data_IF_967771663813
#
_entry.id   IF_967771663813
#
_cell.length_a   1.000
_cell.length_b   1.000
_cell.length_c   1.000
_cell.angle_alpha   90.00
_cell.angle_beta   90.00
_cell.angle_gamma   90.00
#
_symmetry.space_group_name_H-M   'P 1'
#
loop_
_entity.id
_entity.type
_entity.pdbx_description
1 polymer ?
#
# COMPACT_ATOMS: atom_id res chain seq x y z
N UNK A 1 -23.78 -3.12 -13.63
CA UNK A 1 -22.92 -3.45 -13.28
C UNK A 1 -22.13 -2.25 -12.71
N UNK A 2 -22.18 -2.58 -11.47
CA UNK A 2 -21.63 -1.90 -9.99
C UNK A 2 -20.32 -2.47 -9.03
N UNK A 3 -20.31 -3.95 -9.35
CA UNK A 3 -19.28 -4.48 -8.59
C UNK A 3 -17.30 -4.82 -8.99
N UNK A 4 -17.01 -4.18 -9.96
CA UNK A 4 -16.23 -4.06 -10.07
C UNK A 4 -14.75 -3.02 -9.43
N UNK A 5 -15.28 -2.07 -8.85
CA UNK A 5 -14.75 -1.01 -8.05
C UNK A 5 -14.47 -1.13 -6.76
N UNK A 6 -14.98 -2.48 -6.23
CA UNK A 6 -14.66 -2.29 -4.86
C UNK A 6 -13.79 -2.99 -4.99
N UNK A 7 -13.85 -4.49 -5.85
CA UNK A 7 -12.48 -5.69 -5.13
C UNK A 7 -11.00 -4.57 -4.47
N UNK A 8 -11.01 -3.21 -6.13
CA UNK A 8 -8.86 -3.06 -5.64
C UNK A 8 -9.58 -1.80 -4.51
N UNK A 9 -10.78 -1.59 -4.26
CA UNK A 9 -11.18 -0.33 -3.08
C UNK A 9 -10.63 -1.22 -2.15
N UNK A 10 -10.77 -2.83 -1.29
CA UNK A 10 -10.83 -3.75 -0.70
C UNK A 10 -9.33 -4.02 -0.63
N UNK A 11 -8.34 -4.14 -1.54
CA UNK A 11 -6.77 -4.24 -1.58
C UNK A 11 -6.53 -3.43 -0.87
N UNK A 12 -6.77 -1.83 -1.11
CA UNK A 12 -6.07 -1.13 0.14
C UNK A 12 -6.80 -0.62 1.08
N UNK A 13 -7.69 -0.67 1.13
CA UNK A 13 -8.58 -0.63 2.79
C UNK A 13 -8.39 -1.61 3.81
N UNK A 14 -8.20 -2.88 3.19
CA UNK A 14 -7.48 -4.01 3.93
C UNK A 14 -6.52 -3.64 4.83
N UNK A 15 -5.54 -2.37 4.52
CA UNK A 15 -4.42 -2.51 4.86
C UNK A 15 -4.12 -1.49 5.77
N UNK A 16 -5.24 -0.42 5.95
CA UNK A 16 -5.54 0.35 6.87
C UNK A 16 -6.33 -0.18 8.31
N UNK A 17 -7.28 -0.70 8.19
CA UNK A 17 -7.73 -1.60 9.52
C UNK A 17 -6.83 -2.88 10.14
N UNK A 18 -5.78 -2.70 9.83
CA UNK A 18 -4.64 -4.19 10.54
C UNK A 18 -3.64 -3.18 11.12
N UNK A 19 -3.51 -2.13 11.03
CA UNK A 19 -2.63 -1.07 12.23
C UNK A 19 -3.26 -0.21 12.97
N UNK A 20 -4.55 -0.47 13.14
CA UNK A 20 -5.31 0.40 14.59
C UNK A 20 -5.44 -0.97 15.08
N UNK A 21 -5.88 -2.17 15.29
CA UNK A 21 -6.10 -3.22 15.89
C UNK A 21 -5.17 -3.70 16.83
N UNK A 22 -4.59 -2.79 17.60
CA UNK A 22 -3.64 -3.47 18.50
C UNK A 22 -4.69 -4.18 19.94
N UNK A 23 -4.94 -5.38 19.76
CA UNK A 23 -4.53 -6.14 21.56
C UNK A 23 -4.14 -7.76 20.46
N UNK A 24 -3.31 -7.96 22.16
CA UNK A 24 -2.12 -9.15 22.22
C UNK A 24 -3.09 -10.74 21.42
N UNK A 25 -2.12 -11.21 21.13
CA UNK A 25 -1.95 -12.56 21.65
C UNK A 25 -0.59 -13.39 20.68
N UNK A 26 0.39 -13.85 21.76
CA UNK A 26 1.37 -14.33 21.20
C UNK A 26 0.88 -16.06 20.70
N UNK A 27 2.23 -16.48 19.94
CA UNK A 27 2.04 -17.73 19.86
C UNK A 27 3.86 -18.15 18.82
N UNK A 28 4.24 -18.75 19.70
CA UNK A 28 5.63 -18.79 19.02
C UNK A 28 5.55 -20.13 18.10
N UNK A 29 7.21 -20.49 17.33
CA UNK A 29 8.11 -21.64 16.77
C UNK A 29 7.46 -21.49 15.44
N UNK A 30 8.17 -21.99 14.48
CA UNK A 30 9.96 -22.40 14.79
C UNK A 30 10.35 -22.05 13.08
N UNK A 31 11.48 -21.97 12.79
CA UNK A 31 12.68 -22.21 11.94
C UNK A 31 11.99 -22.80 10.81
N UNK A 32 12.20 -22.28 9.68
CA UNK A 32 13.25 -22.62 8.38
C UNK A 32 13.84 -21.93 7.67
N UNK A 33 15.03 -21.47 7.70
CA UNK A 33 16.46 -20.82 6.76
C UNK A 33 16.02 -20.76 5.43
N UNK A 34 15.57 -19.50 5.26
CA UNK A 34 16.04 -19.31 3.53
C UNK A 34 17.11 -18.32 3.64
N UNK A 35 17.99 -18.45 3.27
CA UNK A 35 19.05 -17.84 2.94
C UNK A 35 18.81 -15.62 2.52
N UNK A 36 19.94 -15.54 3.67
CA UNK A 36 20.51 -13.91 3.14
C UNK A 36 20.65 -13.89 2.27
N UNK A 37 19.70 -13.10 1.22
CA UNK A 37 20.06 -12.18 -0.08
C UNK A 37 20.23 -10.95 0.64
N UNK A 38 21.88 -10.48 0.34
CA UNK A 38 22.25 -9.03 1.05
C UNK A 38 21.53 -7.82 0.68
N UNK A 39 20.82 -6.35 1.66
CA UNK A 39 20.61 -5.47 1.23
C UNK A 39 21.11 -4.91 0.21
N UNK A 40 20.87 -3.98 -0.51
CA UNK A 40 21.48 -2.91 -1.93
C UNK A 40 21.12 -3.51 -3.10
N UNK A 41 19.67 -3.41 -3.83
CA UNK A 41 19.05 -2.78 -4.71
C UNK A 41 17.64 -2.01 -4.05
N UNK A 42 17.88 -1.12 -4.19
CA UNK A 42 16.56 -0.65 -4.08
C UNK A 42 15.20 -1.20 -5.00
N UNK A 43 14.16 -2.19 -4.15
CA UNK A 43 13.48 -2.62 -5.25
C UNK A 43 12.82 -1.70 -6.00
N UNK A 44 12.87 -1.88 -7.57
CA UNK A 44 12.35 -1.23 -8.21
C UNK A 44 10.57 -1.16 -8.17
N UNK A 45 10.14 -1.59 -7.64
CA UNK A 45 9.10 -1.81 -7.46
C UNK A 45 8.48 -1.06 -6.03
N UNK A 46 9.46 -1.13 -4.98
CA UNK A 46 9.02 -0.38 -3.49
C UNK A 46 9.27 1.19 -4.06
N UNK A 47 9.97 1.67 -4.60
CA UNK A 47 10.34 3.04 -5.08
C UNK A 47 9.38 3.51 -6.37
N UNK A 48 8.99 2.78 -6.47
CA UNK A 48 7.33 2.91 -7.67
C UNK A 48 6.48 3.13 -6.95
N UNK A 49 6.39 2.22 -6.30
CA UNK A 49 4.68 2.11 -5.72
C UNK A 49 4.60 3.19 -4.40
N UNK A 50 5.99 3.34 -3.51
CA UNK A 50 6.49 4.53 -2.98
C UNK A 50 5.76 6.04 -3.33
N UNK A 51 6.70 6.19 -4.72
CA UNK A 51 6.20 7.57 -5.22
C UNK A 51 4.64 7.83 -5.70
N UNK A 52 4.32 6.95 -6.46
CA UNK A 52 2.67 6.29 -6.59
C UNK A 52 1.96 7.09 -5.42
N UNK A 53 2.20 6.92 -4.06
CA UNK A 53 1.15 7.27 -2.93
C UNK A 53 1.96 8.61 -2.45
N UNK A 54 3.24 8.92 -2.69
CA UNK A 54 3.63 10.35 -2.12
C UNK A 54 2.55 11.53 -3.32
N UNK A 55 2.60 11.30 -4.48
CA UNK A 55 2.49 11.89 -5.56
C UNK A 55 1.00 11.99 -5.53
N UNK A 56 0.04 11.00 -5.16
CA UNK A 56 -1.44 10.72 -4.82
C UNK A 56 -1.74 11.11 -3.01
N UNK A 57 -1.02 11.66 -2.63
CA UNK A 57 -1.14 12.55 -0.98
C UNK A 57 -0.57 14.14 -1.63
N UNK A 58 0.05 14.45 -2.63
CA UNK A 58 0.71 15.65 -3.29
C UNK A 58 -0.69 16.17 -3.60
N UNK A 59 -1.25 15.43 -4.34
CA UNK A 59 -2.63 15.86 -4.98
C UNK A 59 -3.72 15.81 -4.42
N UNK A 60 -4.21 15.27 -3.17
CA UNK A 60 -5.10 14.81 -2.46
C UNK A 60 -4.58 16.42 -1.27
N UNK A 61 -3.41 16.88 -1.11
CA UNK A 61 -3.12 18.06 -0.13
C UNK A 61 -3.52 19.29 -1.04
N UNK A 62 -3.68 19.27 -2.56
CA UNK A 62 -4.03 20.92 -3.41
C UNK A 62 -5.97 20.64 -2.88
N UNK A 63 -6.26 20.12 -2.06
CA UNK A 63 -7.98 19.95 -1.55
C UNK A 63 -8.45 19.65 -2.83
N UNK A 64 -8.39 18.91 -3.65
CA UNK A 64 -9.52 18.46 -4.86
C UNK A 64 -10.77 18.15 -4.07
N UNK A 65 -11.88 18.21 -5.06
CA UNK A 65 -12.99 18.02 -4.82
C UNK A 65 -13.52 16.69 -4.37
N UNK A 66 -14.52 15.96 -3.39
CA UNK A 66 -14.67 14.77 -2.75
C UNK A 66 -14.60 13.61 -4.48
N UNK A 67 -15.06 14.17 -5.31
CA UNK A 67 -14.97 13.39 -6.79
C UNK A 67 -13.79 13.43 -7.22
N UNK A 68 -12.68 13.84 -7.49
CA UNK A 68 -11.68 13.78 -7.80
C UNK A 68 -10.72 13.22 -6.52
N UNK A 69 -10.77 13.69 -5.52
CA UNK A 69 -10.12 12.70 -4.49
C UNK A 69 -10.31 10.92 -4.54
N UNK A 70 -12.04 10.74 -4.84
CA UNK A 70 -12.13 8.99 -5.22
C UNK A 70 -11.46 8.72 -6.34
N UNK A 71 -11.30 9.25 -7.58
CA UNK A 71 -10.63 9.44 -8.18
C UNK A 71 -9.27 9.06 -8.20
N UNK A 72 -8.49 9.79 -7.39
CA UNK A 72 -7.02 9.91 -7.88
C UNK A 72 -7.16 8.52 -6.21
N UNK A 73 -7.43 8.15 -5.48
CA UNK A 73 -7.28 6.87 -5.07
C UNK A 73 -7.91 5.58 -5.64
N UNK A 74 -8.57 6.01 -6.49
CA UNK A 74 -8.94 4.75 -7.56
C UNK A 74 -7.78 4.73 -8.54
N UNK A 75 -7.46 5.70 -9.10
CA UNK A 75 -5.78 5.47 -10.00
C UNK A 75 -4.56 5.21 -9.25
N UNK A 76 -4.79 5.66 -7.94
CA UNK A 76 -3.43 5.22 -7.63
C UNK A 76 -3.55 3.51 -7.12
N UNK A 77 -4.65 2.72 -6.46
CA UNK A 77 -4.74 1.84 -6.88
C UNK A 77 -4.64 0.98 -7.47
N UNK A 78 -5.24 1.20 -8.98
CA UNK A 78 -4.69 0.39 -9.68
C UNK A 78 -3.15 1.07 -10.38
N UNK A 79 -2.38 1.91 -10.66
CA UNK A 79 -1.07 2.45 -10.84
C UNK A 79 0.05 1.30 -9.97
N UNK A 80 -0.68 0.88 -8.58
CA UNK A 80 0.15 0.36 -7.67
C UNK A 80 -0.10 -1.17 -8.31
N UNK A 81 -1.56 -1.90 -8.59
CA UNK A 81 -1.61 -3.15 -9.19
C UNK A 81 -1.03 -3.19 -10.42
N UNK A 82 -0.56 -2.36 -11.50
CA UNK A 82 -0.38 -2.36 -12.48
C UNK A 82 1.07 -2.36 -12.25
N UNK A 83 1.69 -1.59 -11.50
CA UNK A 83 3.23 -1.66 -11.01
C UNK A 83 3.95 -2.93 -10.42
N UNK A 84 2.93 -4.12 -9.49
CA UNK A 84 3.45 -5.22 -9.31
C UNK A 84 3.02 -6.28 -10.43
N UNK A 85 2.00 -6.20 -11.65
CA UNK A 85 1.81 -6.79 -12.22
C UNK A 85 2.76 -6.68 -13.66
N UNK A 86 3.62 -5.64 -13.98
CA UNK A 86 4.48 -5.81 -14.93
C UNK A 86 5.64 -5.87 -13.78
N UNK A 87 6.03 -6.46 -12.99
CA UNK A 87 6.92 -6.89 -12.64
C UNK A 87 7.13 -8.78 -12.41
N UNK A 88 5.58 -8.78 -12.11
CA UNK A 88 5.17 -10.71 -12.57
C UNK A 88 5.19 -11.01 -10.59
N UNK A 89 4.67 -9.96 -10.00
CA UNK A 89 4.24 -10.38 -8.89
C UNK A 89 2.67 -9.70 -8.24
N UNK A 90 2.37 -10.35 -7.43
CA UNK A 90 1.37 -9.77 -6.86
C UNK A 90 1.07 -8.95 -5.58
N UNK A 91 0.47 -7.78 -5.61
CA UNK A 91 0.77 -6.85 -4.40
C UNK A 91 1.23 -7.75 -3.01
N UNK A 92 0.02 -8.55 -2.83
CA UNK A 92 0.49 -9.15 -1.40
C UNK A 92 1.46 -10.52 -1.38
N UNK A 93 1.94 -10.56 -2.13
CA UNK A 93 2.75 -11.34 -2.49
C UNK A 93 4.38 -10.38 -2.91
N UNK A 94 4.27 -9.07 -3.03
CA UNK A 94 5.20 -8.13 -2.47
C UNK A 94 5.18 -7.67 -1.68
N UNK A 95 4.43 -7.21 -0.96
CA UNK A 95 4.34 -6.98 0.45
C UNK A 95 4.71 -7.85 1.42
N UNK A 96 4.71 -9.06 1.40
CA UNK A 96 5.68 -10.34 2.26
C UNK A 96 6.86 -10.48 1.75
N UNK A 97 7.38 -10.05 0.79
CA UNK A 97 8.44 -10.08 0.72
C UNK A 97 9.44 -9.22 0.89
N UNK A 98 8.87 -7.76 1.34
CA UNK A 98 9.47 -6.72 2.04
C UNK A 98 10.39 -6.50 3.51
N UNK A 99 11.28 -6.34 3.48
CA UNK A 99 11.74 -6.10 5.13
C UNK A 99 10.68 -5.56 6.11
N UNK A 100 10.95 -5.52 7.11
CA UNK A 100 10.01 -5.01 8.25
C UNK A 100 9.76 -3.25 8.42
N UNK A 101 11.42 -2.92 7.86
CA UNK A 101 11.84 -1.20 7.58
C UNK A 101 10.94 -1.02 6.52
N UNK A 102 10.77 -1.50 5.40
CA UNK A 102 10.26 -0.87 4.48
C UNK A 102 8.64 -1.12 4.30
N UNK A 103 8.40 -2.10 4.70
CA UNK A 103 6.54 -2.68 4.97
C UNK A 103 6.08 -1.66 5.93
N UNK A 104 6.62 -1.06 7.25
CA UNK A 104 6.50 0.00 8.13
C UNK A 104 6.78 0.99 7.27
N UNK A 105 7.81 1.79 6.54
CA UNK A 105 7.25 2.78 5.92
C UNK A 105 6.29 2.78 4.88
N UNK A 106 5.94 2.34 3.61
CA UNK A 106 4.57 1.81 2.98
C UNK A 106 3.34 1.84 3.64
N UNK A 107 3.61 1.53 5.08
CA UNK A 107 2.06 1.17 5.80
C UNK A 107 2.03 2.96 6.29
N UNK A 108 3.00 3.58 6.66
CA UNK A 108 2.97 4.79 7.31
C UNK A 108 2.24 5.78 5.88
N UNK A 109 3.09 5.14 4.70
CA UNK A 109 2.70 6.68 3.66
C UNK A 109 1.17 6.22 3.54
N UNK A 110 0.72 5.12 3.35
CA UNK A 110 -0.60 4.90 3.34
C UNK A 110 -1.21 4.99 3.89
N UNK A 111 -1.28 5.07 5.06
CA UNK A 111 -2.30 5.85 5.68
C UNK A 111 -2.34 7.38 6.02
N UNK A 112 -0.79 7.65 5.84
CA UNK A 112 -0.88 9.75 5.61
C UNK A 112 -1.63 9.84 4.48
N UNK A 113 -1.85 9.33 3.22
CA UNK A 113 -2.63 9.37 2.16
C UNK A 113 -3.95 9.54 2.38
N UNK A 114 -4.05 8.22 3.11
CA UNK A 114 -5.63 7.92 3.49
C UNK A 114 -6.77 8.65 4.54
N UNK A 115 -5.46 9.45 5.35
CA UNK A 115 -5.53 10.75 6.12
C UNK A 115 -6.43 11.93 5.62
N UNK A 116 -5.32 11.72 4.55
CA UNK A 116 -5.30 13.24 3.75
C UNK A 116 -7.15 13.44 2.41
N UNK A 117 -6.95 11.92 2.17
CA UNK A 117 -8.27 12.06 1.60
C UNK A 117 -9.34 11.90 2.94
N UNK A 118 -9.82 11.57 3.55
CA UNK A 118 -11.08 11.50 4.82
C UNK A 118 -11.23 12.91 5.38
N UNK A 119 -10.27 13.69 5.12
CA UNK A 119 -10.31 15.15 5.49
C UNK A 119 -10.83 16.13 4.24
N UNK A 120 -10.95 15.49 3.40
CA UNK A 120 -11.81 16.11 2.00
C UNK A 120 -13.16 16.02 2.54
N UNK A 121 -14.47 17.10 2.56
CA UNK A 121 -15.38 17.64 3.34
C UNK A 121 -16.60 17.76 1.17
#
# INVERSE_FOLDING_TARGET
MKKLIYAGFACLMLLAVQAYSGNAQKSASDETSQETVAPSASDPVYDKIMNLIEDATAQIKDNPSPQEAMKIMAETSKNIDKCCEENGITLSDWKKNLSDDLKKKYEEATAKFLEACEKIK
#
